data_IF_981266363019
#
_entry.id   IF_981266363019
#
_cell.length_a   1.000
_cell.length_b   1.000
_cell.length_c   1.000
_cell.angle_alpha   90.00
_cell.angle_beta   90.00
_cell.angle_gamma   90.00
#
_symmetry.space_group_name_H-M   'P 1'
#
loop_
_entity.id
_entity.type
_entity.pdbx_description
1 polymer ?
#
# COMPACT_ATOMS: atom_id res chain seq x y z
N UNK A 1 23.82 45.76 -24.89
CA UNK A 1 22.85 45.52 -23.84
C UNK A 1 21.88 43.79 -24.26
N UNK A 2 22.72 42.91 -25.44
CA UNK A 2 21.34 42.08 -25.57
C UNK A 2 21.82 40.92 -24.50
N UNK A 3 23.01 40.75 -24.41
CA UNK A 3 23.83 39.86 -24.37
C UNK A 3 23.34 39.02 -22.05
N UNK A 4 23.09 40.57 -22.02
CA UNK A 4 22.19 40.64 -20.62
C UNK A 4 21.19 39.88 -19.87
N UNK A 5 20.06 40.35 -21.37
CA UNK A 5 18.82 39.59 -21.53
C UNK A 5 19.09 38.08 -21.53
N UNK A 6 20.04 37.64 -21.99
CA UNK A 6 20.21 36.16 -22.89
C UNK A 6 21.21 35.59 -21.52
N UNK A 7 21.80 36.20 -20.99
CA UNK A 7 22.36 35.20 -19.36
C UNK A 7 20.81 35.18 -18.56
N UNK A 8 20.13 36.43 -18.26
CA UNK A 8 18.90 36.22 -17.68
C UNK A 8 17.72 35.18 -18.12
N UNK A 9 17.80 35.16 -18.77
CA UNK A 9 17.07 33.51 -19.36
C UNK A 9 17.23 32.66 -19.30
N UNK A 10 18.82 32.38 -19.23
CA UNK A 10 19.37 31.14 -18.94
C UNK A 10 19.44 30.59 -17.38
N UNK A 11 19.52 31.50 -16.87
CA UNK A 11 19.16 31.57 -15.54
C UNK A 11 17.86 31.00 -15.02
N UNK A 12 16.92 31.65 -15.71
CA UNK A 12 15.52 31.15 -15.14
C UNK A 12 15.24 29.62 -15.81
N UNK A 13 15.65 29.33 -16.50
CA UNK A 13 15.63 28.04 -16.67
C UNK A 13 16.70 26.90 -16.33
N UNK A 14 17.13 27.09 -15.17
CA UNK A 14 18.02 26.28 -14.60
C UNK A 14 17.23 26.20 -13.20
N UNK A 15 16.20 27.25 -13.01
CA UNK A 15 15.13 27.02 -11.76
C UNK A 15 14.47 26.21 -11.04
N UNK A 16 14.33 25.18 -12.61
CA UNK A 16 13.46 23.66 -12.17
C UNK A 16 13.58 22.90 -11.45
N UNK A 17 14.03 23.12 -10.16
CA UNK A 17 14.19 21.56 -9.52
C UNK A 17 13.27 20.93 -8.81
N UNK A 18 12.30 19.88 -9.57
CA UNK A 18 11.61 19.03 -9.30
C UNK A 18 11.89 18.77 -7.74
N UNK A 19 11.17 19.39 -6.67
CA UNK A 19 11.55 18.71 -5.28
C UNK A 19 10.97 16.81 -5.07
N UNK A 20 12.07 16.25 -4.62
CA UNK A 20 12.06 14.87 -4.06
C UNK A 20 11.26 14.50 -3.13
N UNK A 21 9.84 14.21 -3.55
CA UNK A 21 9.05 13.49 -2.85
C UNK A 21 9.52 12.06 -2.53
N UNK A 22 10.08 12.53 -1.25
CA UNK A 22 10.56 11.06 -0.39
C UNK A 22 9.62 10.15 0.14
N UNK A 23 8.61 9.24 -0.65
CA UNK A 23 7.36 8.61 -0.13
C UNK A 23 8.51 7.13 0.11
N UNK A 24 8.57 6.52 1.08
CA UNK A 24 8.91 5.18 1.58
C UNK A 24 8.05 3.84 1.10
N UNK A 25 6.79 4.56 0.79
CA UNK A 25 5.81 3.59 -0.10
C UNK A 25 5.44 4.11 -1.11
N UNK A 26 5.10 3.60 -1.88
CA UNK A 26 4.04 3.70 -3.44
C UNK A 26 2.85 2.36 -2.97
N UNK A 27 1.67 2.94 -3.64
CA UNK A 27 0.49 1.96 -3.69
C UNK A 27 0.62 1.19 -5.12
N UNK A 28 0.68 0.04 -4.77
CA UNK A 28 0.45 -1.04 -5.79
C UNK A 28 -1.05 -1.49 -6.23
N UNK A 29 -1.22 -1.14 -7.38
CA UNK A 29 -2.82 -1.67 -7.81
C UNK A 29 -2.76 -3.16 -7.96
N UNK A 30 -3.80 -3.83 -7.62
CA UNK A 30 -4.25 -4.88 -7.62
C UNK A 30 -4.03 -5.89 -9.18
N UNK A 31 -3.92 -5.13 -10.35
CA UNK A 31 -3.70 -5.65 -11.39
C UNK A 31 -1.97 -5.51 -11.56
N UNK A 32 -1.48 -5.14 -10.75
CA UNK A 32 -0.18 -4.87 -10.72
C UNK A 32 0.89 -6.03 -10.08
N UNK A 33 0.44 -6.00 -8.47
CA UNK A 33 0.29 -7.08 -8.01
C UNK A 33 -0.04 -8.50 -8.15
N UNK A 34 -1.14 -8.35 -8.95
CA UNK A 34 -2.35 -9.45 -8.42
C UNK A 34 -2.76 -10.28 -7.59
N UNK A 35 -2.69 -9.54 -6.33
CA UNK A 35 -3.32 -9.73 -4.99
C UNK A 35 -4.65 -8.89 -5.20
N UNK A 36 -5.70 -9.53 -5.32
CA UNK A 36 -6.87 -9.16 -4.60
C UNK A 36 -7.61 -9.97 -2.91
N UNK A 37 -7.61 -8.82 -2.27
CA UNK A 37 -8.16 -8.99 -0.72
C UNK A 37 -9.11 -8.69 -0.58
N UNK A 38 -9.96 -9.07 0.24
CA UNK A 38 -11.09 -8.09 1.02
C UNK A 38 -11.74 -8.80 1.85
N UNK A 39 -11.43 -8.51 3.49
CA UNK A 39 -11.79 -8.92 4.54
C UNK A 39 -13.28 -8.43 4.87
N UNK A 40 -14.34 -9.32 4.30
CA UNK A 40 -15.86 -9.38 4.22
C UNK A 40 -16.21 -9.79 5.48
N UNK A 41 -16.86 -9.20 6.59
CA UNK A 41 -17.34 -9.70 7.94
C UNK A 41 -19.03 -10.09 7.82
N UNK A 42 -19.32 -10.91 8.22
CA UNK A 42 -20.76 -11.58 8.08
C UNK A 42 -21.06 -11.38 9.79
N UNK A 43 -22.32 -10.81 10.02
CA UNK A 43 -22.99 -10.53 11.33
C UNK A 43 -23.60 -11.53 11.62
N UNK A 44 -23.53 -11.74 12.55
CA UNK A 44 -24.51 -12.80 13.34
C UNK A 44 -25.22 -12.47 15.15
N UNK A 45 -26.23 -12.93 15.56
CA UNK A 45 -26.28 -12.57 16.56
C UNK A 45 -25.47 -13.13 17.69
N UNK A 46 -24.36 -14.44 17.16
CA UNK A 46 -23.50 -14.67 17.75
C UNK A 46 -22.55 -14.09 17.89
N UNK A 47 -21.93 -13.52 16.63
CA UNK A 47 -20.83 -13.46 16.15
C UNK A 47 -21.27 -11.63 15.93
N UNK A 48 -20.83 -10.62 16.43
CA UNK A 48 -21.15 -9.18 16.16
C UNK A 48 -20.18 -8.63 17.05
N UNK A 49 -19.65 -6.77 17.37
CA UNK A 49 -19.26 -6.48 18.17
C UNK A 49 -19.59 -6.33 19.53
N UNK A 50 -20.88 -6.21 19.67
CA UNK A 50 -21.34 -6.77 21.08
C UNK A 50 -20.61 -8.08 21.37
N UNK A 51 -20.62 -8.90 21.12
CA UNK A 51 -20.78 -10.47 21.58
C UNK A 51 -19.13 -10.78 21.68
N UNK A 52 -18.74 -9.98 20.34
CA UNK A 52 -16.90 -10.55 20.30
C UNK A 52 -16.48 -9.34 20.07
N UNK A 53 -15.53 -8.94 20.97
CA UNK A 53 -14.85 -7.35 21.17
C UNK A 53 -14.31 -7.03 19.98
N UNK A 54 -13.53 -7.92 19.22
CA UNK A 54 -12.24 -7.67 18.72
C UNK A 54 -12.73 -7.91 16.89
N UNK A 55 -14.32 -7.77 16.98
CA UNK A 55 -14.78 -7.95 15.29
C UNK A 55 -13.93 -7.37 14.63
N UNK A 56 -13.97 -6.28 14.61
CA UNK A 56 -13.26 -4.77 13.85
C UNK A 56 -11.91 -5.20 13.95
N UNK A 57 -11.02 -5.69 14.98
CA UNK A 57 -9.65 -5.91 15.15
C UNK A 57 -9.52 -6.27 13.82
N UNK A 58 -8.29 -5.29 12.93
CA UNK A 58 -7.57 -5.69 11.59
C UNK A 58 -6.78 -6.81 11.65
N UNK A 59 -7.21 -7.50 10.36
CA UNK A 59 -6.06 -8.34 10.35
C UNK A 59 -4.50 -8.16 9.94
N UNK A 60 -3.28 -8.33 10.77
CA UNK A 60 -2.11 -8.11 10.21
C UNK A 60 -1.74 -8.59 8.81
N UNK A 61 -0.42 -7.73 8.42
CA UNK A 61 -0.10 -8.29 6.96
C UNK A 61 1.17 -8.48 7.44
N UNK A 62 2.43 -10.19 7.11
CA UNK A 62 3.36 -10.26 7.63
C UNK A 62 4.19 -10.78 5.99
N UNK A 63 5.68 -9.91 5.66
CA UNK A 63 5.88 -9.90 4.53
C UNK A 63 7.75 -11.01 4.60
N UNK A 64 7.55 -11.86 3.94
CA UNK A 64 8.96 -12.24 4.14
C UNK A 64 9.21 -13.20 3.56
N UNK A 65 10.82 -13.77 3.28
CA UNK A 65 10.79 -14.96 2.54
C UNK A 65 10.47 -16.38 3.22
N UNK A 66 10.20 -16.84 3.24
CA UNK A 66 9.55 -18.41 4.36
C UNK A 66 9.61 -19.49 3.92
N UNK A 67 9.96 -19.44 2.56
CA UNK A 67 9.57 -21.08 1.98
C UNK A 67 11.55 -21.12 0.90
N UNK A 68 11.96 -19.86 0.78
CA UNK A 68 13.38 -19.63 0.95
C UNK A 68 13.75 -19.91 -0.40
N UNK A 69 12.57 -19.63 -1.50
CA UNK A 69 12.61 -19.41 -3.16
C UNK A 69 13.28 -18.19 -3.45
N UNK A 70 14.02 -16.96 -2.33
CA UNK A 70 14.34 -16.13 -2.80
C UNK A 70 13.30 -14.85 -3.53
N UNK A 71 12.07 -15.62 -3.30
CA UNK A 71 10.59 -14.51 -3.90
C UNK A 71 10.39 -14.05 -2.23
N UNK A 72 9.41 -12.90 -2.30
CA UNK A 72 9.00 -12.23 -0.90
C UNK A 72 7.48 -12.91 -1.14
N UNK A 73 7.42 -13.51 -0.20
CA UNK A 73 5.77 -14.00 0.40
C UNK A 73 4.98 -13.31 1.16
N UNK A 74 4.02 -13.15 0.90
CA UNK A 74 2.65 -12.09 1.74
C UNK A 74 1.47 -13.08 2.76
N UNK A 75 1.93 -13.09 4.12
CA UNK A 75 0.47 -13.68 4.60
C UNK A 75 -0.18 -12.63 4.93
N UNK A 76 -1.49 -12.59 4.70
CA UNK A 76 -2.38 -11.81 5.52
C UNK A 76 -3.15 -12.71 6.65
N UNK A 77 -3.17 -11.82 7.77
CA UNK A 77 -3.96 -12.46 8.83
C UNK A 77 -5.49 -11.89 8.42
N UNK A 78 -6.40 -12.83 9.14
CA UNK A 78 -7.81 -12.26 9.17
C UNK A 78 -8.52 -12.82 10.56
N UNK A 79 -9.03 -12.23 11.06
CA UNK A 79 -9.84 -12.47 12.37
C UNK A 79 -10.75 -12.87 12.40
N UNK A 80 -11.67 -12.86 11.66
CA UNK A 80 -12.85 -13.62 11.69
C UNK A 80 -13.59 -14.00 9.79
N UNK A 81 -12.26 -14.06 9.11
CA UNK A 81 -12.94 -14.87 7.30
C UNK A 81 -13.17 -16.19 7.39
N UNK A 82 -13.97 -17.11 7.55
CA UNK A 82 -13.89 -18.53 7.08
C UNK A 82 -13.20 -18.22 5.67
N UNK A 83 -12.37 -19.09 5.40
CA UNK A 83 -11.52 -19.51 4.14
C UNK A 83 -12.26 -20.14 3.86
N UNK A 84 -13.58 -19.86 3.10
CA UNK A 84 -13.80 -20.88 1.90
C UNK A 84 -13.03 -20.60 0.72
N UNK A 85 -12.43 -21.77 0.73
CA UNK A 85 -11.73 -22.08 -0.58
C UNK A 85 -12.84 -22.06 -1.73
N UNK A 86 -12.46 -21.44 -2.98
CA UNK A 86 -12.79 -21.62 -4.06
C UNK A 86 -11.77 -22.40 -4.60
#
# INVERSE_FOLDING_TARGET
MTYRKIILLFVILSACSKTKDTRLFELISNEKSNINFNNTLDYTENLNPYTYRNFYNGGGVAIGDFNNDSLQDIFLLVILSRISCI
#
